data_IF_732513304592
#
_entry.id   IF_732513304592
#
_cell.length_a   1.000
_cell.length_b   1.000
_cell.length_c   1.000
_cell.angle_alpha   90.00
_cell.angle_beta   90.00
_cell.angle_gamma   90.00
#
_symmetry.space_group_name_H-M   'P 1'
#
loop_
_entity.id
_entity.type
_entity.pdbx_description
1 polymer ?
#
# COMPACT_ATOMS: atom_id res chain seq x y z
N UNK A 1 51.09 -25.10 -23.33
CA UNK A 1 50.10 -24.56 -23.83
C UNK A 1 48.86 -24.95 -23.47
N UNK A 2 48.55 -26.49 -23.97
CA UNK A 2 47.39 -26.85 -23.31
C UNK A 2 46.95 -26.70 -22.10
N UNK A 3 47.72 -26.84 -20.94
CA UNK A 3 47.30 -26.73 -20.00
C UNK A 3 47.35 -25.46 -19.27
N UNK A 4 47.69 -24.30 -19.88
CA UNK A 4 47.39 -22.89 -19.77
C UNK A 4 46.19 -22.32 -20.62
N UNK A 5 45.65 -23.25 -21.35
CA UNK A 5 44.97 -23.01 -22.15
C UNK A 5 43.22 -23.61 -21.07
N UNK A 6 43.69 -24.74 -20.77
CA UNK A 6 43.21 -24.88 -19.81
C UNK A 6 42.59 -24.43 -18.12
N UNK A 7 43.79 -23.62 -17.70
CA UNK A 7 43.47 -23.35 -16.43
C UNK A 7 42.92 -21.59 -16.75
N UNK A 8 43.19 -21.39 -17.77
CA UNK A 8 42.15 -19.94 -18.13
C UNK A 8 40.41 -20.40 -18.46
N UNK A 9 40.47 -20.87 -19.34
CA UNK A 9 39.00 -21.68 -19.65
C UNK A 9 38.85 -22.00 -18.09
N UNK A 10 39.01 -22.84 -17.45
CA UNK A 10 38.26 -23.34 -16.57
C UNK A 10 38.35 -22.21 -15.39
N UNK A 11 39.16 -21.03 -15.45
CA UNK A 11 38.77 -20.00 -14.37
C UNK A 11 38.00 -18.76 -14.70
N UNK A 12 37.91 -18.76 -16.29
CA UNK A 12 36.76 -17.86 -16.98
C UNK A 12 35.39 -18.51 -16.66
N UNK A 13 35.02 -19.67 -17.31
CA UNK A 13 34.27 -20.47 -16.67
C UNK A 13 33.17 -20.66 -15.64
N UNK A 14 34.29 -20.52 -14.37
CA UNK A 14 33.56 -21.05 -12.63
C UNK A 14 33.50 -19.38 -12.44
N UNK A 15 34.35 -18.46 -13.00
CA UNK A 15 33.72 -17.02 -12.76
C UNK A 15 32.68 -16.43 -13.54
N UNK A 16 32.73 -17.01 -14.64
CA UNK A 16 31.48 -16.56 -15.63
C UNK A 16 30.35 -17.06 -14.49
N UNK A 17 30.34 -18.30 -14.55
CA UNK A 17 28.85 -18.66 -13.74
C UNK A 17 28.59 -18.15 -12.41
N UNK A 18 29.41 -18.03 -11.74
CA UNK A 18 29.27 -17.47 -10.29
C UNK A 18 28.85 -15.83 -11.07
N UNK A 19 29.32 -15.22 -11.65
CA UNK A 19 28.68 -13.50 -11.95
C UNK A 19 27.48 -13.85 -12.49
N UNK A 20 26.84 -14.98 -13.01
CA UNK A 20 25.32 -15.30 -13.91
C UNK A 20 24.49 -15.19 -12.95
N UNK A 21 24.95 -15.89 -11.38
CA UNK A 21 24.37 -16.62 -10.15
C UNK A 21 23.78 -15.41 -9.53
N UNK A 22 24.86 -14.30 -9.76
CA UNK A 22 24.93 -13.45 -8.49
C UNK A 22 23.97 -12.70 -8.98
N UNK A 23 24.49 -12.26 -10.89
CA UNK A 23 23.40 -11.04 -11.49
C UNK A 23 21.77 -11.11 -11.29
N UNK A 24 21.86 -12.67 -11.92
CA UNK A 24 19.71 -13.12 -11.70
C UNK A 24 19.47 -13.34 -10.24
N UNK A 25 20.28 -13.65 -9.47
CA UNK A 25 19.97 -13.07 -8.09
C UNK A 25 19.37 -12.37 -7.61
N UNK A 26 20.73 -11.36 -7.75
CA UNK A 26 20.08 -9.59 -7.81
C UNK A 26 18.58 -9.06 -8.54
N UNK A 27 18.80 -9.83 -9.82
CA UNK A 27 17.77 -8.59 -10.90
C UNK A 27 16.75 -9.20 -10.84
N UNK A 28 16.38 -10.43 -10.21
CA UNK A 28 14.72 -10.85 -9.90
C UNK A 28 13.89 -10.49 -9.05
N UNK A 29 13.25 -9.08 -9.39
CA UNK A 29 11.40 -8.86 -8.71
C UNK A 29 11.24 -9.95 -7.43
N UNK A 30 11.05 -10.12 -6.05
CA UNK A 30 10.27 -10.58 -5.06
C UNK A 30 8.98 -11.17 -6.10
N UNK A 31 8.01 -9.83 -6.48
CA UNK A 31 7.04 -9.38 -6.78
C UNK A 31 6.33 -10.81 -8.02
N UNK A 32 7.96 -10.81 -9.01
CA UNK A 32 7.34 -11.79 -10.33
C UNK A 32 8.03 -13.29 -9.24
N UNK A 33 8.97 -13.48 -8.54
CA UNK A 33 8.89 -14.71 -7.67
C UNK A 33 7.68 -15.33 -7.30
N UNK A 34 6.81 -14.62 -6.43
CA UNK A 34 5.54 -14.63 -6.02
C UNK A 34 4.70 -15.29 -7.07
N UNK A 35 4.45 -14.80 -7.71
CA UNK A 35 3.49 -14.63 -8.89
C UNK A 35 3.76 -16.38 -9.49
N UNK A 36 5.10 -16.28 -9.31
CA UNK A 36 5.24 -17.79 -10.22
C UNK A 36 5.10 -18.88 -8.89
N UNK A 37 5.54 -18.43 -8.13
CA UNK A 37 5.02 -19.24 -6.85
C UNK A 37 3.64 -19.56 -6.93
N UNK A 38 3.09 -18.89 -6.66
CA UNK A 38 1.41 -19.05 -7.09
C UNK A 38 0.91 -19.81 -8.34
N UNK A 39 1.79 -19.49 -9.20
CA UNK A 39 1.27 -20.01 -10.20
C UNK A 39 1.73 -21.74 -10.46
N UNK A 40 2.60 -22.39 -9.36
CA UNK A 40 3.05 -23.51 -9.53
C UNK A 40 4.21 -23.79 -9.54
N UNK A 41 5.09 -22.98 -9.90
CA UNK A 41 6.29 -23.11 -10.35
C UNK A 41 7.25 -23.52 -9.21
N UNK A 42 7.55 -24.71 -8.67
CA UNK A 42 8.90 -25.15 -7.99
C UNK A 42 9.90 -24.63 -7.51
N UNK A 43 10.91 -24.16 -7.94
CA UNK A 43 12.04 -23.56 -8.64
C UNK A 43 11.73 -21.58 -7.59
N UNK A 44 10.57 -21.32 -7.65
CA UNK A 44 10.25 -20.27 -7.36
C UNK A 44 10.20 -20.16 -6.02
N UNK A 45 9.76 -21.22 -4.88
CA UNK A 45 9.50 -21.58 -3.57
C UNK A 45 11.05 -21.21 -3.19
N UNK A 46 12.37 -21.99 -3.78
CA UNK A 46 13.43 -22.31 -2.97
C UNK A 46 14.49 -20.73 -3.55
N UNK A 47 13.94 -19.73 -4.59
CA UNK A 47 14.23 -18.83 -4.78
C UNK A 47 14.13 -17.58 -4.07
N UNK A 48 12.44 -17.50 -3.06
CA UNK A 48 12.55 -16.92 -2.57
C UNK A 48 12.91 -16.95 -1.66
N UNK A 49 13.10 -18.40 -0.95
CA UNK A 49 14.03 -18.05 0.58
C UNK A 49 15.60 -17.75 0.19
N UNK A 50 16.47 -17.90 -1.11
CA UNK A 50 17.21 -17.18 -1.40
C UNK A 50 17.27 -15.80 -1.50
N UNK A 51 16.28 -14.92 -2.26
CA UNK A 51 16.02 -13.76 -2.15
C UNK A 51 15.83 -12.98 -0.36
N UNK A 52 14.83 -13.95 -0.02
CA UNK A 52 14.74 -13.45 1.61
C UNK A 52 15.98 -13.66 2.31
N UNK A 53 16.92 -14.28 2.08
CA UNK A 53 17.98 -14.61 2.91
C UNK A 53 19.02 -14.37 1.99
N UNK A 54 19.39 -13.08 1.16
CA UNK A 54 20.48 -13.63 -0.03
C UNK A 54 22.18 -13.18 0.56
N UNK A 55 22.01 -13.12 2.15
CA UNK A 55 23.53 -13.78 2.31
C UNK A 55 24.39 -14.81 2.44
N UNK A 56 23.69 -15.67 2.60
CA UNK A 56 23.83 -17.26 2.17
C UNK A 56 24.42 -17.70 0.85
N UNK A 57 23.27 -17.34 0.12
CA UNK A 57 23.67 -17.54 -1.54
C UNK A 57 24.88 -16.39 -2.11
N UNK A 58 24.76 -15.51 -1.97
CA UNK A 58 25.95 -14.70 -2.02
C UNK A 58 27.21 -15.32 -1.61
N UNK A 59 26.65 -15.43 0.20
CA UNK A 59 28.68 -15.53 0.32
C UNK A 59 29.14 -17.09 -0.05
N UNK A 60 28.42 -18.09 -0.63
CA UNK A 60 28.53 -18.96 -1.52
C UNK A 60 29.24 -18.27 -3.16
N UNK A 61 28.52 -17.92 -3.57
CA UNK A 61 29.09 -17.61 -4.85
C UNK A 61 30.34 -16.46 -5.04
N UNK A 62 30.26 -15.90 -4.32
CA UNK A 62 31.28 -14.55 -4.27
C UNK A 62 32.79 -15.55 -3.66
N UNK A 63 32.59 -16.72 -2.68
CA UNK A 63 33.38 -17.34 -2.30
C UNK A 63 33.83 -18.16 -3.52
N UNK A 64 33.55 -18.87 -3.83
CA UNK A 64 33.73 -19.58 -5.05
C UNK A 64 34.52 -18.78 -5.92
N UNK A 65 33.87 -17.65 -6.61
CA UNK A 65 34.39 -17.23 -7.22
C UNK A 65 35.70 -16.08 -7.36
N UNK A 66 36.07 -15.88 -5.70
CA UNK A 66 37.06 -15.33 -5.43
C UNK A 66 38.46 -16.67 -5.42
N UNK A 67 37.45 -17.38 -4.78
CA UNK A 67 38.75 -18.56 -5.31
C UNK A 67 38.86 -19.20 -6.46
N UNK A 68 38.04 -19.35 -7.23
CA UNK A 68 38.27 -19.78 -8.59
C UNK A 68 39.19 -18.33 -9.27
N UNK A 69 39.22 -17.04 -9.23
CA UNK A 69 39.83 -16.09 -9.64
C UNK A 69 41.59 -16.23 -9.04
N UNK A 70 41.67 -15.87 -7.66
CA UNK A 70 42.96 -16.19 -7.42
C UNK A 70 43.73 -17.50 -7.74
N UNK A 71 43.10 -18.41 -7.73
CA UNK A 71 43.69 -19.88 -8.13
C UNK A 71 44.14 -20.11 -9.51
N UNK A 72 43.05 -19.34 -10.28
CA UNK A 72 43.06 -19.51 -11.20
C UNK A 72 44.35 -18.75 -12.38
N UNK A 73 44.34 -17.20 -11.84
CA UNK A 73 45.28 -16.44 -11.95
C UNK A 73 46.67 -16.94 -11.36
N UNK A 74 46.99 -17.26 -10.47
CA UNK A 74 48.36 -18.27 -9.91
C UNK A 74 48.85 -19.39 -10.80
N UNK A 75 48.00 -19.80 -11.46
CA UNK A 75 47.72 -21.33 -12.01
C UNK A 75 48.41 -20.77 -13.44
N UNK A 76 47.52 -19.78 -13.95
CA UNK A 76 47.42 -18.82 -15.45
C UNK A 76 49.30 -18.69 -15.37
N UNK A 77 49.25 -17.77 -14.43
CA UNK A 77 50.70 -17.27 -14.22
C UNK A 77 51.86 -17.73 -13.87
N UNK A 78 51.83 -19.13 -13.17
CA UNK A 78 52.96 -20.10 -13.17
C UNK A 78 53.17 -20.27 -14.32
N UNK A 79 52.54 -21.03 -15.14
CA UNK A 79 52.21 -21.73 -16.73
C UNK A 79 53.11 -20.73 -17.61
N UNK A 80 52.17 -19.28 -17.36
CA UNK A 80 52.99 -18.55 -18.68
C UNK A 80 54.13 -18.35 -18.11
N UNK A 81 54.83 -18.21 -16.98
CA UNK A 81 56.14 -17.96 -16.70
C UNK A 81 56.87 -19.50 -17.54
N UNK A 82 56.98 -20.24 -17.28
CA UNK A 82 57.54 -21.65 -17.45
C UNK A 82 56.96 -21.49 -19.36
N UNK A 83 56.10 -21.03 -19.62
CA UNK A 83 56.49 -21.25 -21.10
C UNK A 83 57.29 -20.09 -22.21
N UNK A 84 57.00 -18.94 -21.04
CA UNK A 84 57.50 -17.66 -21.75
C UNK A 84 58.12 -16.72 -21.28
N UNK A 85 58.87 -17.39 -20.18
CA UNK A 85 59.88 -16.62 -19.60
C UNK A 85 59.35 -15.60 -18.14
N UNK A 86 59.93 -15.11 -17.38
CA UNK A 86 59.77 -13.89 -16.91
C UNK A 86 59.08 -12.61 -17.68
N UNK A 87 59.72 -12.63 -18.52
CA UNK A 87 59.57 -10.88 -19.36
C UNK A 87 58.18 -10.96 -19.66
N UNK A 88 57.24 -12.32 -20.10
CA UNK A 88 56.62 -12.05 -20.98
C UNK A 88 55.41 -12.02 -19.63
N UNK A 89 55.32 -11.81 -18.36
CA UNK A 89 54.56 -12.27 -17.10
C UNK A 89 53.60 -11.10 -16.92
N UNK A 90 54.12 -10.40 -17.38
CA UNK A 90 53.36 -8.35 -17.44
C UNK A 90 51.95 -8.63 -18.04
N UNK A 91 52.72 -8.89 -19.63
CA UNK A 91 51.50 -8.86 -20.45
C UNK A 91 50.51 -9.65 -20.85
N UNK A 92 50.63 -10.81 -20.28
CA UNK A 92 50.14 -12.27 -20.16
C UNK A 92 49.10 -11.99 -18.99
N UNK A 93 49.77 -11.76 -17.88
CA UNK A 93 48.70 -11.29 -16.47
C UNK A 93 47.59 -10.35 -16.93
N UNK A 94 48.30 -8.92 -17.55
CA UNK A 94 47.19 -7.85 -17.84
C UNK A 94 45.92 -8.62 -18.93
N UNK A 95 46.40 -9.23 -20.25
CA UNK A 95 46.06 -9.84 -20.79
C UNK A 95 44.65 -10.95 -20.58
N UNK A 96 44.69 -11.76 -19.35
CA UNK A 96 44.83 -12.39 -18.50
C UNK A 96 43.15 -11.91 -17.63
N UNK A 97 43.25 -10.49 -17.17
CA UNK A 97 42.84 -9.80 -16.03
C UNK A 97 41.62 -9.14 -17.49
N UNK A 98 42.12 -8.40 -18.41
CA UNK A 98 41.43 -7.88 -19.23
C UNK A 98 40.37 -9.38 -19.34
N UNK A 99 40.45 -10.52 -19.95
CA UNK A 99 39.75 -11.41 -20.31
C UNK A 99 38.50 -12.42 -19.49
N UNK A 100 38.90 -11.95 -17.70
CA UNK A 100 38.52 -12.39 -16.40
C UNK A 100 37.25 -10.74 -16.68
N UNK A 101 37.66 -9.64 -16.64
CA UNK A 101 36.98 -8.65 -17.12
C UNK A 101 35.62 -8.71 -17.50
N UNK A 102 36.10 -8.90 -18.70
CA UNK A 102 35.22 -8.93 -19.86
C UNK A 102 34.07 -10.13 -20.01
N UNK A 103 34.71 -11.06 -20.28
CA UNK A 103 34.01 -12.29 -20.37
C UNK A 103 33.31 -13.06 -19.27
N UNK A 104 33.95 -12.79 -17.93
CA UNK A 104 33.73 -13.48 -16.52
C UNK A 104 32.98 -12.28 -15.44
N UNK A 105 32.85 -11.37 -15.66
CA UNK A 105 32.67 -10.36 -15.04
C UNK A 105 30.95 -9.20 -15.81
N UNK A 106 31.24 -8.80 -17.11
CA UNK A 106 30.67 -7.54 -17.49
C UNK A 106 29.23 -8.47 -18.54
N UNK A 107 30.12 -9.35 -19.37
CA UNK A 107 29.02 -10.36 -20.19
C UNK A 107 27.62 -11.13 -19.49
N UNK A 108 28.90 -11.99 -18.57
CA UNK A 108 27.58 -13.13 -17.62
C UNK A 108 26.63 -12.27 -16.92
N UNK A 109 26.65 -10.71 -16.53
CA UNK A 109 26.20 -10.01 -15.35
C UNK A 109 24.85 -9.10 -16.45
N UNK A 110 25.37 -8.77 -17.98
CA UNK A 110 24.76 -8.10 -18.76
C UNK A 110 23.51 -9.14 -19.20
N UNK A 111 24.42 -10.54 -19.48
CA UNK A 111 23.02 -11.53 -19.53
C UNK A 111 21.84 -12.22 -18.50
N UNK A 112 22.84 -12.23 -17.26
CA UNK A 112 21.75 -12.04 -15.86
C UNK A 112 20.67 -11.47 -15.93
N UNK A 113 20.41 -10.01 -16.10
CA UNK A 113 20.16 -8.82 -15.86
C UNK A 113 19.23 -9.08 -17.04
N UNK A 114 19.10 -9.27 -17.92
CA UNK A 114 18.64 -9.46 -19.63
C UNK A 114 17.22 -10.48 -19.55
N UNK A 115 18.36 -11.94 -19.14
CA UNK A 115 17.50 -12.92 -19.01
C UNK A 115 16.78 -13.72 -17.71
N UNK A 116 16.83 -12.98 -17.17
CA UNK A 116 16.73 -13.41 -15.21
C UNK A 116 15.38 -14.20 -15.19
N UNK A 117 14.66 -13.75 -16.08
CA UNK A 117 13.01 -14.30 -16.00
C UNK A 117 13.55 -16.10 -16.45
N UNK A 118 14.14 -16.28 -17.68
CA UNK A 118 14.27 -17.85 -18.15
C UNK A 118 15.60 -18.41 -17.41
N UNK A 119 16.52 -17.98 -16.83
CA UNK A 119 17.59 -18.69 -16.01
C UNK A 119 17.20 -18.72 -14.91
N UNK A 120 15.91 -18.33 -14.07
CA UNK A 120 15.33 -18.51 -12.35
C UNK A 120 15.73 -20.03 -12.17
N UNK A 121 15.23 -20.89 -12.97
CA UNK A 121 15.00 -22.05 -12.54
C UNK A 121 16.34 -22.87 -12.59
N UNK A 122 17.60 -22.88 -13.61
CA UNK A 122 18.53 -23.37 -13.53
C UNK A 122 19.14 -22.66 -12.19
N UNK A 123 19.24 -21.17 -11.86
CA UNK A 123 19.95 -20.45 -10.99
C UNK A 123 19.57 -21.23 -9.89
N UNK A 124 18.65 -21.43 -9.43
CA UNK A 124 18.07 -21.97 -8.19
C UNK A 124 18.28 -23.42 -7.89
N UNK A 125 18.95 -23.88 -9.26
CA UNK A 125 19.46 -25.47 -9.08
C UNK A 125 20.72 -24.94 -8.63
N UNK A 126 21.71 -24.09 -9.10
CA UNK A 126 23.23 -24.09 -9.24
C UNK A 126 23.28 -23.48 -7.88
N UNK A 127 22.68 -22.37 -7.08
CA UNK A 127 22.89 -22.29 -6.31
C UNK A 127 22.58 -22.61 -5.14
N UNK A 128 21.67 -24.13 -4.95
CA UNK A 128 21.43 -25.10 -3.91
C UNK A 128 22.67 -25.97 -4.01
N UNK A 129 23.22 -25.70 -5.25
CA UNK A 129 24.17 -27.22 -5.13
C UNK A 129 25.35 -26.48 -4.72
N UNK A 130 25.77 -25.07 -5.08
CA UNK A 130 26.49 -23.95 -4.56
C UNK A 130 26.79 -23.82 -3.15
N UNK A 131 25.58 -23.58 -2.70
CA UNK A 131 24.88 -23.57 -1.07
C UNK A 131 25.76 -24.63 -0.04
N UNK A 132 25.38 -26.09 -0.74
CA UNK A 132 25.97 -27.15 0.08
C UNK A 132 27.46 -27.44 -0.10
N UNK A 133 28.25 -27.01 -1.01
CA UNK A 133 29.52 -27.01 -1.49
C UNK A 133 30.38 -26.10 -1.24
N UNK A 134 29.92 -24.53 -1.01
CA UNK A 134 30.73 -24.01 -0.19
C UNK A 134 30.32 -23.99 1.47
N UNK A 135 29.35 -24.83 2.36
CA UNK A 135 28.68 -24.91 3.11
C UNK A 135 29.87 -24.19 4.53
N UNK A 136 30.82 -25.06 4.56
CA UNK A 136 31.88 -24.97 5.43
C UNK A 136 32.44 -23.69 5.73
N UNK A 137 32.80 -22.56 4.42
CA UNK A 137 33.06 -21.16 4.35
C UNK A 137 31.78 -20.41 4.61
N UNK A 138 30.75 -20.69 4.21
CA UNK A 138 29.56 -19.47 4.76
C UNK A 138 28.66 -19.69 6.14
N UNK A 139 29.55 -20.73 7.15
CA UNK A 139 29.39 -20.32 8.17
C UNK A 139 30.10 -19.69 8.71
N UNK A 140 31.86 -19.82 8.38
CA UNK A 140 32.66 -18.83 9.09
C UNK A 140 32.55 -17.60 8.78
N UNK A 141 31.81 -17.29 7.57
CA UNK A 141 31.20 -16.00 7.42
C UNK A 141 30.42 -15.51 7.91
N UNK A 142 29.44 -16.31 8.17
CA UNK A 142 28.36 -15.59 8.83
C UNK A 142 28.16 -15.61 9.91
N UNK A 143 29.62 -16.08 10.85
CA UNK A 143 29.75 -15.88 12.64
C UNK A 143 30.62 -14.18 12.62
N UNK A 144 30.92 -14.00 11.42
CA UNK A 144 31.56 -12.60 10.96
C UNK A 144 30.53 -11.75 11.08
N UNK A 145 29.55 -11.86 10.17
CA UNK A 145 28.06 -11.15 9.88
C UNK A 145 27.46 -11.29 11.05
N UNK A 146 27.32 -12.11 11.43
CA UNK A 146 26.27 -11.56 13.28
C UNK A 146 26.65 -11.26 14.17
N UNK A 147 28.06 -10.66 13.64
CA UNK A 147 28.38 -9.75 15.16
C UNK A 147 28.31 -8.41 14.54
N UNK A 148 27.98 -7.77 13.48
CA UNK A 148 27.79 -6.54 12.62
C UNK A 148 26.35 -5.96 12.13
N UNK A 149 25.39 -7.30 12.27
CA UNK A 149 24.08 -7.09 11.92
C UNK A 149 23.15 -6.96 13.00
N UNK A 150 22.37 -6.20 13.40
CA UNK A 150 21.55 -6.21 14.18
C UNK A 150 19.97 -6.47 13.24
N UNK A 151 19.37 -7.68 13.73
CA UNK A 151 18.59 -8.11 13.16
C UNK A 151 17.04 -7.75 13.32
N UNK A 152 17.23 -6.49 12.36
CA UNK A 152 15.96 -5.51 12.39
C UNK A 152 14.88 -6.19 11.47
N UNK A 153 13.78 -6.48 12.38
CA UNK A 153 12.36 -7.20 11.65
C UNK A 153 11.71 -5.83 11.18
N UNK A 154 12.36 -5.08 9.82
CA UNK A 154 11.21 -4.25 8.93
C UNK A 154 10.92 -5.12 8.25
N UNK A 155 9.44 -4.70 8.30
CA UNK A 155 8.54 -5.05 7.17
C UNK A 155 9.00 -4.97 5.52
N UNK A 156 9.65 -6.04 5.04
CA UNK A 156 10.41 -5.96 3.56
C UNK A 156 9.61 -5.41 2.56
N UNK A 157 7.90 -5.03 2.51
CA UNK A 157 7.31 -3.44 1.51
C UNK A 157 7.11 -3.15 2.61
N UNK A 158 7.04 -1.37 2.05
CA UNK A 158 6.41 -0.15 3.12
C UNK A 158 5.27 -0.20 2.47
N UNK A 159 3.96 0.87 3.03
CA UNK A 159 2.65 1.21 1.87
C UNK A 159 3.25 2.42 0.75
N UNK A 160 4.47 3.22 1.13
CA UNK A 160 4.96 3.75 0.24
C UNK A 160 5.33 3.39 -1.37
N UNK A 161 5.96 1.95 -0.77
CA UNK A 161 6.69 1.36 -2.15
C UNK A 161 5.66 0.77 -2.84
N UNK A 162 4.46 -0.07 -2.31
CA UNK A 162 3.19 -0.17 -2.93
C UNK A 162 3.08 0.73 -3.55
N UNK A 163 2.05 2.18 -2.91
CA UNK A 163 2.06 3.28 -3.59
C UNK A 163 2.66 3.69 -4.93
N UNK A 164 4.07 3.26 -4.82
CA UNK A 164 5.16 3.99 -6.00
C UNK A 164 5.29 2.93 -6.93
N UNK A 165 5.04 1.83 -7.22
CA UNK A 165 4.57 0.59 -7.69
C UNK A 165 3.48 0.92 -8.45
N UNK A 166 2.39 1.55 -7.92
CA UNK A 166 1.20 1.65 -8.50
C UNK A 166 1.24 2.83 -9.34
N UNK A 167 2.08 3.93 -9.13
CA UNK A 167 2.35 4.97 -9.78
C UNK A 167 3.31 4.84 -11.16
N UNK A 168 4.33 3.80 -11.10
CA UNK A 168 4.85 3.11 -12.23
C UNK A 168 3.87 2.30 -12.86
N UNK A 169 3.08 1.70 -12.69
CA UNK A 169 2.17 0.42 -13.17
C UNK A 169 1.71 1.24 -13.74
N UNK A 170 1.16 2.75 -13.83
CA UNK A 170 0.05 3.44 -14.31
C UNK A 170 0.83 4.28 -15.80
N UNK A 171 2.21 5.18 -14.76
CA UNK A 171 2.91 5.29 -15.96
C UNK A 171 3.37 4.61 -17.69
N UNK A 172 3.58 2.94 -17.13
CA UNK A 172 3.95 1.98 -18.20
C UNK A 172 2.28 1.57 -18.81
N UNK A 173 1.13 2.32 -18.25
CA UNK A 173 -0.14 1.28 -18.89
C UNK A 173 -0.42 0.52 -18.53
N UNK A 174 0.17 -0.26 -17.63
CA UNK A 174 -0.17 -1.36 -17.02
C UNK A 174 -1.57 -1.61 -15.99
N UNK A 175 -2.06 -0.63 -15.48
CA UNK A 175 -3.45 -0.08 -14.98
C UNK A 175 -3.92 1.31 -15.30
N UNK A 176 -4.67 1.65 -15.10
CA UNK A 176 -5.60 2.69 -15.63
C UNK A 176 -4.98 4.16 -14.54
N UNK A 177 -5.26 5.29 -14.79
CA UNK A 177 -5.07 6.34 -13.97
C UNK A 177 -6.35 6.60 -12.68
N UNK A 178 -7.51 5.91 -13.02
CA UNK A 178 -8.35 5.77 -11.75
C UNK A 178 -8.39 4.66 -11.00
N UNK A 179 -7.53 3.78 -11.61
CA UNK A 179 -7.09 2.20 -10.73
C UNK A 179 -6.05 2.85 -9.70
N UNK A 180 -5.20 3.66 -10.13
CA UNK A 180 -4.21 3.80 -9.09
C UNK A 180 -4.46 4.82 -8.33
N UNK A 181 -5.50 6.22 -8.72
CA UNK A 181 -6.13 7.07 -7.88
C UNK A 181 -7.04 6.05 -6.49
N UNK A 182 -7.51 4.82 -7.13
CA UNK A 182 -8.43 3.99 -5.88
C UNK A 182 -7.34 3.44 -5.26
N UNK A 183 -6.41 3.03 -5.56
CA UNK A 183 -5.10 2.45 -4.80
C UNK A 183 -4.22 3.32 -4.21
N UNK A 184 -3.98 4.41 -4.80
CA UNK A 184 -3.63 6.11 -3.37
C UNK A 184 -4.46 6.10 -2.21
N UNK A 185 -5.57 6.14 -2.68
CA UNK A 185 -6.86 6.55 -1.34
C UNK A 185 -7.33 5.37 -0.36
N UNK A 186 -6.89 4.34 -0.72
CA UNK A 186 -7.06 3.18 0.21
C UNK A 186 -5.69 3.45 1.32
N UNK A 187 -4.54 3.00 0.35
CA UNK A 187 -3.25 3.53 1.50
C UNK A 187 -3.64 4.78 1.92
N UNK A 188 -4.12 5.62 2.02
CA UNK A 188 -4.04 7.16 2.80
C UNK A 188 -5.26 6.82 4.24
N UNK A 189 -6.17 5.79 3.41
CA UNK A 189 -7.60 6.03 4.31
C UNK A 189 -7.25 6.30 5.83
N UNK A 190 -6.41 5.38 6.29
CA UNK A 190 -6.17 5.28 7.76
C UNK A 190 -5.72 6.92 7.89
N UNK A 191 -5.30 7.59 7.40
CA UNK A 191 -4.97 8.67 7.31
C UNK A 191 -6.26 10.34 7.40
N UNK A 192 -7.03 10.08 6.77
CA UNK A 192 -8.24 10.67 6.57
C UNK A 192 -8.93 10.67 7.42
N UNK A 193 -9.08 11.55 8.43
CA UNK A 193 -9.83 12.13 9.31
C UNK A 193 -11.55 11.83 8.99
N UNK A 194 -12.63 11.07 9.55
CA UNK A 194 -13.74 11.25 9.72
C UNK A 194 -14.32 12.59 9.40
N UNK A 195 -13.86 13.83 10.21
CA UNK A 195 -14.39 14.91 10.24
C UNK A 195 -14.43 15.42 9.03
N UNK A 196 -13.73 15.28 7.99
CA UNK A 196 -13.05 15.80 6.52
C UNK A 196 -14.26 15.00 5.66
N UNK A 197 -14.70 14.09 5.71
CA UNK A 197 -15.50 12.98 5.10
C UNK A 197 -16.86 12.73 5.65
N UNK A 198 -17.40 13.28 6.73
CA UNK A 198 -18.87 12.95 7.47
C UNK A 198 -19.79 13.92 6.60
N UNK A 199 -20.98 13.72 6.85
CA UNK A 199 -21.68 15.02 6.38
C UNK A 199 -22.30 15.45 7.42
N UNK A 200 -22.00 16.67 7.73
CA UNK A 200 -21.92 17.41 8.81
C UNK A 200 -23.44 17.63 9.97
N UNK A 201 -23.80 17.77 10.98
CA UNK A 201 -25.24 17.83 11.62
C UNK A 201 -25.91 19.34 11.32
N UNK A 202 -25.40 20.09 10.03
CA UNK A 202 -26.08 21.33 9.62
C UNK A 202 -26.95 21.00 8.48
N UNK A 203 -26.51 19.60 7.85
CA UNK A 203 -27.34 18.96 6.74
C UNK A 203 -27.90 17.69 6.92
N UNK A 204 -27.52 16.67 7.96
CA UNK A 204 -27.70 15.73 8.07
C UNK A 204 -29.09 16.24 8.83
N UNK A 205 -30.44 15.14 8.37
CA UNK A 205 -31.50 15.31 8.70
C UNK A 205 -32.30 14.36 9.79
N UNK A 206 -32.68 14.49 11.21
CA UNK A 206 -32.58 14.14 11.85
C UNK A 206 -34.09 13.89 12.35
N UNK A 207 -34.98 13.03 12.99
CA UNK A 207 -36.56 13.24 13.49
C UNK A 207 -35.98 12.78 15.09
N UNK A 208 -37.67 13.11 15.80
CA UNK A 208 -37.69 13.13 16.61
C UNK A 208 -38.37 11.54 17.31
N UNK A 209 -37.93 11.01 17.84
CA UNK A 209 -37.95 8.98 18.01
C UNK A 209 -39.86 9.13 18.40
N UNK A 210 -40.10 10.15 19.08
CA UNK A 210 -41.63 10.20 19.51
C UNK A 210 -42.63 10.71 18.44
N UNK A 211 -42.12 10.54 17.54
CA UNK A 211 -43.41 11.21 16.23
C UNK A 211 -43.79 10.20 15.66
N UNK A 212 -44.81 10.14 15.41
CA UNK A 212 -45.69 8.96 14.78
C UNK A 212 -45.39 8.81 12.87
N UNK A 213 -45.21 7.86 12.46
CA UNK A 213 -45.61 7.24 11.32
C UNK A 213 -46.72 8.19 10.24
N UNK A 214 -47.55 8.75 10.71
CA UNK A 214 -48.50 9.65 10.02
C UNK A 214 -47.54 11.06 9.89
N UNK A 215 -47.26 11.75 11.02
CA UNK A 215 -46.52 12.75 11.06
C UNK A 215 -45.19 13.02 10.49
N UNK A 216 -44.30 11.57 10.10
CA UNK A 216 -43.07 11.35 9.33
C UNK A 216 -43.28 11.25 8.21
N UNK A 217 -44.48 10.78 7.28
CA UNK A 217 -44.79 10.37 6.32
C UNK A 217 -45.19 11.93 5.61
N UNK A 218 -45.90 12.45 6.47
CA UNK A 218 -46.26 14.02 6.03
C UNK A 218 -45.02 15.18 5.40
N UNK A 219 -44.02 14.80 6.05
CA UNK A 219 -42.46 15.59 5.81
C UNK A 219 -41.79 14.78 4.35
N UNK A 220 -42.05 15.39 3.21
CA UNK A 220 -41.48 14.58 2.08
C UNK A 220 -39.88 14.47 2.28
N UNK A 221 -39.71 15.60 3.38
CA UNK A 221 -37.94 15.53 3.41
C UNK A 221 -37.23 14.59 3.74
N UNK A 222 -38.51 13.43 4.96
CA UNK A 222 -37.79 12.82 5.32
C UNK A 222 -37.57 11.26 4.33
N UNK A 223 -38.27 11.42 2.95
CA UNK A 223 -38.32 10.15 2.24
C UNK A 223 -37.47 10.01 1.30
N UNK A 224 -36.67 10.98 1.46
CA UNK A 224 -35.01 10.97 0.39
C UNK A 224 -34.12 10.18 0.77
N UNK A 225 -34.34 10.01 2.12
CA UNK A 225 -32.75 9.30 2.61
C UNK A 225 -33.13 7.78 3.35
N UNK A 226 -32.87 7.09 3.12
CA UNK A 226 -33.02 5.46 3.84
C UNK A 226 -32.40 5.21 4.97
N UNK A 227 -32.27 6.12 5.93
CA UNK A 227 -31.50 5.90 7.05
C UNK A 227 -31.75 7.33 7.78
N UNK A 228 -32.36 7.24 8.73
CA UNK A 228 -33.04 8.63 9.63
C UNK A 228 -32.55 8.67 11.09
N UNK A 229 -31.39 9.58 11.14
CA UNK A 229 -31.08 9.53 12.54
C UNK A 229 -32.34 9.98 13.83
N UNK A 230 -31.90 9.69 14.86
CA UNK A 230 -33.66 10.02 15.78
C UNK A 230 -32.90 10.18 17.09
N UNK A 231 -33.81 11.09 17.51
CA UNK A 231 -33.02 11.97 18.75
C UNK A 231 -34.32 11.56 19.84
N UNK A 232 -34.20 11.55 21.29
CA UNK A 232 -34.82 11.98 22.21
C UNK A 232 -35.62 13.37 22.37
N UNK A 233 -34.97 13.85 23.54
CA UNK A 233 -35.74 15.13 23.86
C UNK A 233 -34.72 16.59 23.46
N UNK A 234 -33.43 16.34 22.83
CA UNK A 234 -32.84 17.11 22.20
C UNK A 234 -31.95 16.75 20.70
N UNK A 235 -32.28 17.47 19.94
CA UNK A 235 -31.25 17.01 18.75
C UNK A 235 -29.73 16.75 19.04
N UNK A 236 -29.32 17.43 19.91
CA UNK A 236 -27.72 17.27 20.28
C UNK A 236 -27.47 15.79 20.46
N UNK A 237 -28.37 15.20 20.75
CA UNK A 237 -28.48 13.64 21.48
C UNK A 237 -28.81 12.44 20.81
N UNK A 238 -28.53 11.83 19.59
CA UNK A 238 -29.22 10.99 18.52
C UNK A 238 -28.92 9.20 19.85
N UNK A 239 -30.35 9.17 19.71
CA UNK A 239 -29.94 7.82 20.65
C UNK A 239 -30.51 6.31 19.26
N UNK A 240 -30.22 6.62 18.21
CA UNK A 240 -30.08 5.46 17.51
C UNK A 240 -30.63 6.00 15.78
N UNK A 241 -31.18 4.89 15.16
CA UNK A 241 -31.61 5.45 13.56
C UNK A 241 -32.81 4.86 13.12
N UNK A 242 -33.96 5.12 12.03
CA UNK A 242 -34.56 4.02 11.42
C UNK A 242 -34.18 3.89 10.15
N UNK A 243 -34.56 2.84 9.46
CA UNK A 243 -35.09 2.17 8.21
C UNK A 243 -36.53 3.28 7.36
N UNK A 244 -36.38 3.96 6.30
CA UNK A 244 -37.10 4.52 5.80
C UNK A 244 -38.20 3.18 5.28
N UNK A 245 -37.48 1.73 5.09
CA UNK A 245 -38.36 0.68 4.52
C UNK A 245 -39.52 0.73 5.72
N UNK A 246 -38.61 0.05 6.90
CA UNK A 246 -39.79 -0.24 8.19
C UNK A 246 -40.58 0.44 8.50
N UNK A 247 -40.55 2.27 8.13
CA UNK A 247 -41.62 3.39 8.39
C UNK A 247 -42.61 3.21 7.43
N UNK A 248 -42.08 2.96 6.18
CA UNK A 248 -43.34 2.42 4.95
C UNK A 248 -44.10 1.59 5.47
N UNK A 249 -43.36 0.14 5.70
CA UNK A 249 -43.92 -0.90 5.74
C UNK A 249 -45.06 -0.37 6.80
N UNK A 250 -44.61 -0.12 8.28
CA UNK A 250 -45.38 0.14 9.27
C UNK A 250 -46.87 0.96 8.52
N UNK A 251 -46.59 1.79 7.95
CA UNK A 251 -47.69 2.82 7.10
C UNK A 251 -48.86 1.92 6.18
N UNK A 252 -48.12 0.72 5.29
CA UNK A 252 -48.78 -0.24 4.48
C UNK A 252 -49.61 -1.02 5.33
N UNK A 253 -49.44 -1.67 6.48
CA UNK A 253 -49.99 -2.23 7.62
C UNK A 253 -50.93 -1.61 8.52
N UNK A 254 -51.00 -0.01 7.98
CA UNK A 254 -52.08 1.07 8.63
C UNK A 254 -51.84 1.42 10.13
N UNK A 255 -50.64 0.97 9.95
CA UNK A 255 -50.27 1.72 11.70
C UNK A 255 -49.57 3.07 12.00
N UNK A 256 -50.63 3.42 11.94
CA UNK A 256 -50.70 5.17 11.47
C UNK A 256 -50.06 6.12 12.86
N UNK A 257 -49.95 5.46 14.05
CA UNK A 257 -49.73 6.09 15.17
C UNK A 257 -48.64 5.15 15.50
N UNK A 258 -47.76 4.61 15.99
CA UNK A 258 -46.91 3.53 15.67
C UNK A 258 -45.95 4.82 15.62
N UNK A 259 -44.77 4.60 16.83
CA UNK A 259 -43.94 5.87 16.75
C UNK A 259 -42.52 5.14 16.32
N UNK A 260 -41.53 6.56 16.16
CA UNK A 260 -40.52 5.91 15.77
C UNK A 260 -39.80 5.43 16.37
N UNK A 261 -39.85 5.66 17.61
CA UNK A 261 -38.87 4.72 18.67
C UNK A 261 -39.27 3.20 18.68
N UNK A 262 -40.07 2.99 18.33
CA UNK A 262 -40.60 1.57 18.45
C UNK A 262 -40.32 0.89 17.13
N UNK A 263 -39.61 1.75 16.19
CA UNK A 263 -38.75 1.09 15.19
C UNK A 263 -37.44 1.29 15.09
N UNK A 264 -36.99 1.97 16.06
CA UNK A 264 -35.48 2.23 16.59
C UNK A 264 -34.16 1.39 16.37
N UNK A 265 -33.50 1.31 15.78
CA UNK A 265 -32.20 0.36 15.51
C UNK A 265 -30.77 1.00 16.34
N UNK A 266 -30.06 0.61 16.81
CA UNK A 266 -28.89 1.26 17.88
C UNK A 266 -27.97 1.97 16.53
N UNK A 267 -27.16 2.81 16.90
CA UNK A 267 -25.94 2.94 15.78
C UNK A 267 -25.11 3.38 16.85
N UNK A 268 -23.57 2.92 15.73
CA UNK A 268 -22.36 3.08 16.37
C UNK A 268 -22.10 4.23 16.30
N UNK A 269 -21.44 4.55 17.27
CA UNK A 269 -20.63 6.33 17.69
C UNK A 269 -19.18 6.23 17.46
N UNK A 270 -18.43 7.58 17.11
CA UNK A 270 -17.19 7.41 16.59
C UNK A 270 -16.61 8.91 16.92
N UNK A 271 -15.81 9.66 16.92
CA UNK A 271 -15.18 10.33 17.37
C UNK A 271 -14.78 11.46 16.25
N UNK A 272 -14.82 12.85 16.22
CA UNK A 272 -14.46 13.94 15.20
C UNK A 272 -13.18 13.64 14.60
N UNK A 273 -11.89 12.73 15.87
CA UNK A 273 -10.54 12.12 15.58
C UNK A 273 -10.02 11.04 14.97
N UNK A 274 -11.25 9.88 14.57
CA UNK A 274 -11.18 8.81 14.23
C UNK A 274 -10.74 8.83 13.07
N UNK A 275 -10.06 7.72 12.24
CA UNK A 275 -9.62 7.59 10.75
C UNK A 275 -10.63 6.99 10.01
N UNK A 276 -11.01 7.51 8.55
CA UNK A 276 -12.17 6.88 8.15
C UNK A 276 -11.72 4.84 7.78
N UNK A 277 -10.17 4.53 7.58
CA UNK A 277 -10.26 3.31 7.82
C UNK A 277 -10.79 2.64 9.36
N UNK A 278 -9.97 2.92 9.74
CA UNK A 278 -10.76 2.42 11.48
C UNK A 278 -12.35 2.13 11.05
N UNK A 279 -12.75 3.40 11.50
CA UNK A 279 -14.61 3.64 10.83
C UNK A 279 -14.99 2.16 9.70
N UNK A 280 -14.41 2.53 8.63
CA UNK A 280 -15.26 1.73 7.48
C UNK A 280 -14.77 -0.02 8.54
N UNK A 281 -13.69 -0.75 9.25
CA UNK A 281 -13.72 -1.71 9.28
C UNK A 281 -14.67 -1.81 10.33
N UNK A 282 -14.78 -0.80 11.90
CA UNK A 282 -15.94 -1.31 12.70
C UNK A 282 -17.50 -1.59 12.18
N UNK A 283 -17.82 -0.50 10.99
CA UNK A 283 -19.10 -0.59 10.33
C UNK A 283 -18.96 -1.99 9.46
N UNK A 284 -18.19 -2.12 8.69
CA UNK A 284 -18.59 -3.99 7.88
C UNK A 284 -18.64 -4.94 8.69
N UNK A 285 -17.93 -5.00 10.39
CA UNK A 285 -17.22 -5.63 11.28
C UNK A 285 -18.96 -6.03 12.31
N UNK A 286 -19.58 -5.07 12.28
CA UNK A 286 -20.88 -5.19 12.73
C UNK A 286 -22.20 -5.14 11.41
N UNK A 287 -22.44 -5.07 10.46
CA UNK A 287 -22.36 -5.12 9.12
C UNK A 287 -23.89 -4.01 9.50
N UNK A 288 -22.98 -2.64 10.08
CA UNK A 288 -23.85 -1.36 9.94
C UNK A 288 -23.44 -0.59 8.92
N UNK A 289 -24.50 0.10 8.53
CA UNK A 289 -23.94 0.69 7.24
C UNK A 289 -24.06 2.50 7.61
N UNK A 290 -23.88 2.97 8.49
CA UNK A 290 -24.60 4.24 9.32
C UNK A 290 -23.72 4.29 10.24
N UNK A 291 -22.70 5.28 10.36
CA UNK A 291 -22.10 5.88 12.00
C UNK A 291 -22.68 7.04 12.40
N UNK A 292 -22.62 7.21 13.85
CA UNK A 292 -22.79 8.54 14.56
C UNK A 292 -21.15 9.45 14.90
N UNK A 293 -21.11 10.67 14.33
CA UNK A 293 -19.94 11.33 15.09
C UNK A 293 -20.33 12.25 16.21
N UNK A 294 -19.37 11.92 17.12
CA UNK A 294 -19.82 12.91 18.13
C UNK A 294 -18.63 13.55 18.69
N UNK A 295 -18.80 14.79 19.35
CA UNK A 295 -17.49 15.36 20.05
C UNK A 295 -17.44 14.77 21.16
N UNK A 296 -15.94 15.30 22.02
CA UNK A 296 -15.53 14.56 23.56
C UNK A 296 -16.83 14.82 24.68
N UNK A 297 -18.11 15.24 24.48
CA UNK A 297 -18.95 15.96 25.12
C UNK A 297 -20.24 14.93 24.53
N UNK A 298 -20.13 13.98 23.94
CA UNK A 298 -20.91 13.03 23.74
C UNK A 298 -22.01 13.85 22.32
N UNK A 299 -21.90 15.44 22.09
CA UNK A 299 -22.83 15.88 21.22
C UNK A 299 -22.45 15.72 19.55
N UNK A 300 -23.91 15.45 19.19
CA UNK A 300 -23.58 15.09 17.97
C UNK A 300 -23.32 16.45 17.10
N UNK A 301 -21.80 15.98 16.25
CA UNK A 301 -21.61 16.64 15.14
C UNK A 301 -21.52 15.95 13.68
N UNK A 302 -22.09 15.09 13.35
CA UNK A 302 -22.56 14.44 11.63
C UNK A 302 -22.56 12.55 11.59
N UNK A 303 -22.62 12.51 10.48
CA UNK A 303 -23.31 11.10 10.19
C UNK A 303 -21.92 10.65 8.88
N UNK A 304 -21.82 9.74 9.20
CA UNK A 304 -20.68 9.01 7.85
C UNK A 304 -21.65 7.57 7.72
N UNK A 305 -21.35 7.33 6.46
CA UNK A 305 -21.74 6.18 6.37
C UNK A 305 -20.75 5.67 4.95
N UNK A 306 -21.12 3.88 4.89
CA UNK A 306 -19.88 3.20 3.67
C UNK A 306 -20.11 3.86 2.60
N UNK A 307 -20.93 4.21 1.98
CA UNK A 307 -21.29 5.46 0.78
C UNK A 307 -20.44 6.37 0.71
N UNK A 308 -20.27 7.29 1.61
CA UNK A 308 -18.90 8.67 2.21
C UNK A 308 -17.78 8.05 1.67
N UNK A 309 -16.91 6.51 2.78
CA UNK A 309 -16.14 6.02 2.40
C UNK A 309 -15.51 5.60 1.32
N UNK A 310 -16.64 5.43 0.51
CA UNK A 310 -16.28 4.26 -0.57
C UNK A 310 -16.06 5.66 -1.79
N UNK A 311 -16.85 6.58 -1.99
CA UNK A 311 -16.96 7.90 -2.15
C UNK A 311 -15.24 8.62 -2.54
N UNK A 312 -14.78 8.56 -0.74
CA UNK A 312 -13.65 8.83 -0.48
C UNK A 312 -12.63 8.13 -1.21
N UNK A 313 -12.96 6.45 -1.38
CA UNK A 313 -11.99 5.36 -1.96
C UNK A 313 -11.67 5.38 -3.33
N UNK A 314 -12.73 5.82 -3.90
CA UNK A 314 -13.18 6.28 -5.53
C UNK A 314 -12.64 7.46 -5.98
N UNK A 315 -12.48 8.62 -4.73
CA UNK A 315 -12.29 9.38 -5.32
C UNK A 315 -13.16 10.63 -6.20
N UNK A 316 -14.45 10.14 -5.87
CA UNK A 316 -15.51 10.73 -6.87
C UNK A 316 -17.12 10.79 -5.92
N UNK A 317 -18.01 12.28 -6.14
CA UNK A 317 -19.25 11.36 -5.66
C UNK A 317 -20.38 10.76 -6.16
N UNK A 318 -20.59 9.50 -5.51
CA UNK A 318 -21.63 8.72 -5.83
C UNK A 318 -22.84 9.64 -6.24
N UNK A 319 -23.21 10.24 -7.07
CA UNK A 319 -24.86 11.27 -7.14
C UNK A 319 -26.20 9.74 -7.28
N UNK A 320 -26.97 10.56 -6.39
CA UNK A 320 -27.88 9.66 -6.24
C UNK A 320 -28.74 10.51 -7.34
N UNK A 321 -30.28 9.61 -7.70
CA UNK A 321 -31.20 10.79 -8.71
C UNK A 321 -32.00 11.23 -8.06
N UNK A 322 -32.01 11.34 -6.45
CA UNK A 322 -32.51 11.86 -5.57
C UNK A 322 -31.51 13.11 -4.91
N UNK A 323 -30.62 13.09 -5.26
CA UNK A 323 -29.43 14.29 -4.42
C UNK A 323 -30.32 15.62 -5.03
N UNK A 324 -30.27 16.01 -3.82
CA UNK A 324 -30.34 17.81 -4.27
C UNK A 324 -28.90 18.71 -4.52
N UNK A 325 -27.53 17.69 -3.86
CA UNK A 325 -26.58 18.76 -3.64
C UNK A 325 -25.31 17.38 -3.91
N UNK A 326 -24.31 17.67 -5.04
CA UNK A 326 -23.44 16.72 -4.95
C UNK A 326 -22.47 16.55 -4.02
N UNK A 327 -21.79 17.40 -2.95
CA UNK A 327 -20.75 17.27 -2.50
C UNK A 327 -21.80 18.03 -0.79
N UNK A 328 -22.37 16.93 -0.02
CA UNK A 328 -22.88 17.47 1.22
C UNK A 328 -21.83 18.64 2.38
N UNK A 329 -20.37 17.93 1.99
CA UNK A 329 -19.52 19.12 2.95
C UNK A 329 -19.61 20.32 2.13
N UNK A 330 -19.42 20.88 1.11
CA UNK A 330 -19.50 21.58 0.29
C UNK A 330 -21.04 22.93 0.88
N UNK A 331 -21.96 21.78 0.62
CA UNK A 331 -23.72 22.38 0.64
C UNK A 331 -23.65 22.82 2.26
N UNK A 332 -23.02 22.21 3.09
CA UNK A 332 -22.66 22.53 4.61
C UNK A 332 -22.01 23.83 5.03
N UNK A 333 -21.01 24.06 3.77
CA UNK A 333 -19.91 25.31 3.83
C UNK A 333 -21.01 26.57 3.47
N UNK A 334 -21.50 26.30 2.15
CA UNK A 334 -22.50 27.62 1.62
C UNK A 334 -23.44 27.98 2.33
N UNK A 335 -23.77 27.08 3.19
CA UNK A 335 -25.38 27.02 4.08
C UNK A 335 -25.01 27.66 5.24
N UNK A 336 -23.63 27.38 5.46
CA UNK A 336 -23.29 28.63 7.03
C UNK A 336 -22.60 29.63 5.73
N UNK A 337 -22.16 30.13 4.96
CA UNK A 337 -21.73 31.19 4.79
C UNK A 337 -23.62 32.25 4.86
N UNK A 338 -24.58 31.59 3.95
CA UNK A 338 -25.64 32.13 3.56
C UNK A 338 -25.87 32.56 5.17
N UNK A 339 -26.33 31.51 6.12
CA UNK A 339 -25.98 31.95 7.74
C UNK A 339 -25.42 32.81 8.17
N UNK A 340 -24.11 32.97 8.36
CA UNK A 340 -23.17 34.48 8.58
C UNK A 340 -23.39 35.58 8.02
N UNK A 341 -23.55 35.73 6.48
CA UNK A 341 -24.23 36.85 5.64
C UNK A 341 -25.53 37.38 6.44
N UNK A 342 -26.44 36.53 6.93
CA UNK A 342 -27.66 37.12 7.81
C UNK A 342 -26.94 37.46 9.17
N UNK A 343 -26.36 37.14 9.84
CA UNK A 343 -26.17 37.29 11.01
C UNK A 343 -24.92 38.57 10.99
N UNK A 344 -24.51 39.11 10.07
CA UNK A 344 -23.32 39.72 10.25
C UNK A 344 -24.33 41.24 9.36
N UNK A 345 -25.39 41.00 8.90
CA UNK A 345 -26.51 42.08 8.91
C UNK A 345 -27.23 42.45 9.91
N UNK A 346 -27.36 41.59 10.46
CA UNK A 346 -28.13 41.94 12.28
C UNK A 346 -27.19 42.23 13.44
N UNK A 347 -25.50 42.25 13.58
CA UNK A 347 -25.12 42.45 14.74
C UNK A 347 -24.20 43.55 14.19
N UNK A 348 -24.02 44.64 13.48
CA UNK A 348 -22.63 45.28 13.01
C UNK A 348 -23.98 47.04 12.99
N UNK A 349 -24.00 47.50 14.12
CA UNK A 349 -24.51 48.57 14.09
C UNK A 349 -23.09 49.69 13.24
N UNK A 350 -23.34 49.83 12.32
CA UNK A 350 -22.59 51.10 11.56
C UNK A 350 -22.09 51.82 12.86
N UNK A 351 -20.36 52.12 13.56
CA UNK A 351 -20.22 53.27 14.03
C UNK A 351 -20.20 54.15 13.49
N UNK A 352 -20.85 55.47 13.32
CA UNK A 352 -20.97 56.56 12.47
C UNK A 352 -19.71 57.18 12.84
N UNK A 353 -19.12 57.58 11.33
CA UNK A 353 -17.85 58.11 11.83
C UNK A 353 -18.24 59.58 12.58
N UNK A 354 -17.56 59.96 13.77
CA UNK A 354 -17.46 60.81 14.54
C UNK A 354 -16.07 61.37 14.46
N UNK A 355 -15.24 61.45 13.34
CA UNK A 355 -13.93 62.14 13.80
C UNK A 355 -13.81 62.95 12.42
N UNK A 356 -14.61 64.25 12.16
CA UNK A 356 -14.34 65.49 11.13
C UNK A 356 -14.63 66.40 12.27
N UNK A 357 -14.78 66.78 13.31
CA UNK A 357 -14.79 68.28 13.78
C UNK A 357 -14.04 68.70 14.92
N UNK A 358 -12.78 68.47 14.86
CA UNK A 358 -11.89 69.62 15.57
C UNK A 358 -10.83 70.03 14.94
#
# INVERSE_FOLDING_TARGET
>A
MALLIVYMLGTLGVSFLCSLLESVLMSTPISYITMRKEQGYRPAEKFLKFKSDPDRPLAAILSLNTIANTLGAAAVGRQATILFGSTWFGIISAMTTLLVLVFSEIVPKTIGTSYWKNLMGFVTSAISFLSVLMWPLVIMIRLITNLMTKDEDEATVSREEVTAMANIGAEEGVIDSDENKVIQNIMKLDNVKVCDVMTPKIVAMTAQENMSLKNFYKNDTYLHFSRIPVYGDSPEYITGYILLSDALEGLADDEFDKRLVELKRPISFFTEEDSCGHIWEELLKKHEQIGLIIDEYGCFQGIITLEDIIETILGLEIIDENDQATDMQQFARERWERRQKRFRTIVIPKEDDKSQAR
#
